data_IF_145145602232
#
_entry.id   IF_145145602232
#
_cell.length_a   1.000
_cell.length_b   1.000
_cell.length_c   1.000
_cell.angle_alpha   90.00
_cell.angle_beta   90.00
_cell.angle_gamma   90.00
#
_symmetry.space_group_name_H-M   'P 1'
#
loop_
_entity.id
_entity.type
_entity.pdbx_description
1 polymer ?
#
# COMPACT_ATOMS: atom_id res chain seq x y z
N UNK A 1 -58.10 -47.04 0.79
CA UNK A 1 -57.11 -47.18 1.68
C UNK A 1 -55.57 -47.93 0.85
N UNK A 2 -55.06 -47.10 1.60
CA UNK A 2 -53.22 -47.59 1.20
C UNK A 2 -53.30 -49.38 2.15
N UNK A 3 -52.76 -49.91 0.86
CA UNK A 3 -52.38 -51.26 1.81
C UNK A 3 -51.38 -51.36 3.00
N UNK A 4 -50.99 -52.10 3.76
CA UNK A 4 -50.12 -52.08 5.08
C UNK A 4 -48.77 -52.32 3.90
N UNK A 5 -48.33 -52.60 2.79
CA UNK A 5 -47.08 -52.38 2.01
C UNK A 5 -47.07 -50.77 1.38
N UNK A 6 -48.15 -50.50 1.03
CA UNK A 6 -48.14 -49.22 0.75
C UNK A 6 -47.47 -47.62 1.79
N UNK A 7 -48.23 -48.14 2.79
CA UNK A 7 -47.93 -47.60 4.40
C UNK A 7 -46.39 -47.50 4.68
N UNK A 8 -46.17 -48.91 4.55
CA UNK A 8 -44.62 -49.13 4.76
C UNK A 8 -43.20 -48.83 3.83
N UNK A 9 -44.11 -48.45 2.36
CA UNK A 9 -43.11 -47.84 1.40
C UNK A 9 -43.31 -45.99 1.43
N UNK A 10 -44.11 -46.08 2.39
CA UNK A 10 -44.25 -44.05 2.76
C UNK A 10 -43.37 -43.54 3.62
N UNK A 11 -43.39 -44.82 4.45
CA UNK A 11 -42.25 -44.80 5.73
C UNK A 11 -40.74 -44.83 5.39
N UNK A 12 -40.73 -46.30 4.50
CA UNK A 12 -39.56 -45.95 4.42
C UNK A 12 -39.35 -45.15 3.47
N UNK A 13 -39.96 -44.41 2.57
CA UNK A 13 -39.39 -42.94 1.77
C UNK A 13 -39.39 -41.51 2.57
N UNK A 14 -39.82 -41.59 4.19
CA UNK A 14 -39.71 -40.64 4.69
C UNK A 14 -38.52 -40.91 4.96
N UNK A 15 -38.02 -41.49 5.55
CA UNK A 15 -36.43 -42.08 6.56
C UNK A 15 -35.63 -41.92 5.12
N UNK A 16 -35.59 -42.14 4.06
CA UNK A 16 -34.50 -42.07 2.97
C UNK A 16 -34.50 -40.76 2.61
N UNK A 17 -36.06 -40.03 2.55
CA UNK A 17 -36.01 -38.34 2.22
C UNK A 17 -35.22 -37.71 3.65
N UNK A 18 -35.27 -38.32 4.97
CA UNK A 18 -34.87 -38.00 6.08
C UNK A 18 -33.24 -37.87 5.94
N UNK A 19 -32.87 -39.13 5.61
CA UNK A 19 -31.46 -38.79 5.72
C UNK A 19 -31.31 -38.54 4.50
N UNK A 20 -30.97 -38.17 3.51
CA UNK A 20 -30.79 -37.14 2.06
C UNK A 20 -30.33 -35.91 2.65
N UNK A 21 -32.13 -35.28 3.72
CA UNK A 21 -32.19 -34.02 4.14
C UNK A 21 -30.76 -33.55 5.21
N UNK A 22 -30.60 -34.87 6.08
CA UNK A 22 -29.26 -34.87 7.32
C UNK A 22 -28.43 -35.02 6.35
N UNK A 23 -28.09 -35.63 5.40
CA UNK A 23 -26.56 -35.49 4.23
C UNK A 23 -26.41 -34.10 3.74
N UNK A 24 -27.68 -33.70 3.10
CA UNK A 24 -27.45 -32.22 2.56
C UNK A 24 -27.12 -31.29 3.15
N UNK A 25 -28.08 -31.04 4.55
CA UNK A 25 -27.42 -30.50 5.80
C UNK A 25 -25.91 -30.25 6.29
N UNK A 26 -25.57 -30.94 6.15
CA UNK A 26 -24.09 -31.70 6.71
C UNK A 26 -23.54 -31.02 5.90
N UNK A 27 -23.53 -31.08 4.12
CA UNK A 27 -22.30 -30.90 3.19
C UNK A 27 -22.86 -29.41 3.12
N UNK A 28 -24.27 -28.86 3.43
CA UNK A 28 -24.51 -27.35 4.07
C UNK A 28 -23.45 -26.46 4.53
N UNK A 29 -23.37 -27.27 5.90
CA UNK A 29 -22.89 -26.83 6.63
C UNK A 29 -21.48 -26.75 6.51
N UNK A 30 -20.64 -28.03 6.08
CA UNK A 30 -19.14 -28.13 5.76
C UNK A 30 -19.05 -26.67 4.29
N UNK A 31 -19.87 -26.71 3.04
CA UNK A 31 -19.55 -25.33 2.43
C UNK A 31 -19.57 -24.35 2.88
N UNK A 32 -20.75 -23.97 3.81
CA UNK A 32 -21.07 -22.68 5.10
C UNK A 32 -18.97 -22.61 5.45
N UNK A 33 -18.94 -22.95 6.48
CA UNK A 33 -17.81 -23.07 6.96
C UNK A 33 -16.26 -23.12 5.86
N UNK A 34 -16.31 -23.62 4.94
CA UNK A 34 -15.34 -22.86 3.68
C UNK A 34 -15.50 -21.85 2.98
N UNK A 35 -16.96 -21.23 3.02
CA UNK A 35 -17.03 -20.24 2.59
C UNK A 35 -16.74 -18.99 3.21
N UNK A 36 -17.13 -18.95 4.54
CA UNK A 36 -16.41 -18.62 5.96
C UNK A 36 -15.19 -18.60 5.76
N UNK A 37 -14.36 -19.07 5.53
CA UNK A 37 -12.89 -19.27 5.96
C UNK A 37 -12.12 -18.52 4.46
N UNK A 38 -12.83 -18.61 3.61
CA UNK A 38 -12.78 -17.76 2.40
C UNK A 38 -12.91 -16.52 2.62
N UNK A 39 -14.06 -16.58 3.22
CA UNK A 39 -14.46 -15.14 3.56
C UNK A 39 -13.50 -14.11 4.11
N UNK A 40 -12.90 -14.50 5.15
CA UNK A 40 -12.26 -14.58 6.30
C UNK A 40 -10.50 -13.95 5.68
N UNK A 41 -10.12 -15.05 5.08
CA UNK A 41 -9.04 -14.96 3.86
C UNK A 41 -8.33 -13.66 3.18
N UNK A 42 -10.06 -13.57 2.27
CA UNK A 42 -10.40 -12.57 1.49
C UNK A 42 -10.12 -11.05 2.16
N UNK A 43 -11.01 -11.03 3.51
CA UNK A 43 -11.04 -9.96 4.06
C UNK A 43 -9.79 -8.87 4.87
N UNK A 44 -8.97 -10.21 5.29
CA UNK A 44 -7.18 -10.43 5.60
C UNK A 44 -6.28 -9.97 4.77
N UNK A 45 -6.32 -10.34 3.22
CA UNK A 45 -5.57 -10.26 2.02
C UNK A 45 -6.48 -8.41 1.99
N UNK A 46 -7.66 -8.08 1.96
CA UNK A 46 -7.69 -7.14 1.62
C UNK A 46 -7.53 -5.75 2.70
N UNK A 47 -7.58 -5.99 3.82
CA UNK A 47 -7.62 -5.09 5.14
C UNK A 47 -5.31 -5.32 4.50
N UNK A 48 -4.76 -6.21 4.55
CA UNK A 48 -3.12 -5.83 3.92
C UNK A 48 -2.90 -5.25 2.95
N UNK A 49 -3.86 -5.37 1.68
CA UNK A 49 -3.47 -4.48 0.49
C UNK A 49 -4.03 -2.76 0.89
N UNK A 50 -5.13 -2.79 1.59
CA UNK A 50 -5.19 -1.47 2.07
C UNK A 50 -4.40 -0.91 2.59
N UNK A 51 -3.75 -1.38 3.93
CA UNK A 51 -2.26 -0.93 4.94
C UNK A 51 -1.07 -0.95 3.79
N UNK A 52 -0.75 -1.39 2.76
CA UNK A 52 0.36 -1.59 2.09
C UNK A 52 0.12 -0.04 0.70
N UNK A 53 -1.39 0.22 0.18
CA UNK A 53 -1.47 1.04 -0.58
C UNK A 53 -1.20 2.09 0.55
N UNK A 54 -1.68 1.93 1.54
CA UNK A 54 -1.62 3.57 3.04
C UNK A 54 0.08 3.91 2.92
N UNK A 55 0.72 3.03 2.91
CA UNK A 55 2.41 2.70 3.49
C UNK A 55 3.13 3.39 2.10
N UNK A 56 2.47 2.79 1.25
CA UNK A 56 3.35 2.95 -0.28
C UNK A 56 2.85 4.63 -0.70
N UNK A 57 1.40 5.38 -0.52
CA UNK A 57 0.86 6.46 -0.74
C UNK A 57 1.99 7.61 0.14
N UNK A 58 2.30 7.16 1.71
CA UNK A 58 3.10 8.12 1.96
C UNK A 58 4.48 8.15 2.39
N UNK A 59 5.42 6.98 1.22
CA UNK A 59 6.23 6.84 0.90
C UNK A 59 6.77 7.38 -0.53
N UNK A 60 5.78 7.87 -1.11
CA UNK A 60 5.64 8.14 -2.43
C UNK A 60 5.39 9.63 -1.89
N UNK A 61 4.63 10.17 -1.27
CA UNK A 61 4.59 11.83 -0.59
C UNK A 61 6.00 12.16 -0.43
N UNK A 62 7.22 11.13 0.53
CA UNK A 62 8.43 11.73 1.30
C UNK A 62 9.37 11.58 0.08
N UNK A 63 9.15 11.11 -0.96
CA UNK A 63 9.49 10.37 -2.21
C UNK A 63 9.56 12.04 -3.23
N UNK A 64 8.71 12.12 -3.41
CA UNK A 64 8.16 13.60 -3.80
C UNK A 64 8.86 14.64 -3.24
N UNK A 65 8.90 14.53 -2.02
CA UNK A 65 9.49 16.11 -0.85
C UNK A 65 10.75 16.15 -1.53
N UNK A 66 11.23 14.84 -0.78
CA UNK A 66 13.24 14.88 -1.55
C UNK A 66 13.38 14.74 -3.34
N UNK A 67 12.41 14.74 -3.94
CA UNK A 67 12.43 14.90 -5.38
C UNK A 67 12.61 16.24 -5.60
N UNK A 68 11.64 17.01 -5.12
CA UNK A 68 11.36 18.32 -4.84
C UNK A 68 12.94 19.09 -4.35
N UNK A 69 12.92 18.53 -3.27
CA UNK A 69 14.96 18.96 -2.89
C UNK A 69 15.83 18.95 -3.70
N UNK A 70 15.61 17.83 -3.85
CA UNK A 70 17.14 17.28 -4.76
C UNK A 70 17.04 18.54 -6.35
N UNK A 71 15.86 18.56 -6.50
CA UNK A 71 15.45 19.87 -7.85
C UNK A 71 16.11 20.96 -7.47
N UNK A 72 15.42 21.61 -6.89
CA UNK A 72 15.95 23.12 -5.77
C UNK A 72 17.70 23.27 -5.58
N UNK A 73 18.06 22.09 -4.54
CA UNK A 73 19.34 22.46 -5.03
C UNK A 73 20.09 21.99 -5.88
N UNK A 74 19.47 21.60 -7.05
CA UNK A 74 20.47 21.27 -8.49
C UNK A 74 20.51 22.35 -8.90
N UNK A 75 19.48 23.18 -8.77
CA UNK A 75 19.30 24.82 -9.24
C UNK A 75 20.16 25.81 -8.67
N UNK A 76 20.40 25.52 -7.10
CA UNK A 76 21.51 26.19 -6.36
C UNK A 76 22.32 25.67 -6.84
N UNK A 77 23.06 24.56 -7.11
CA UNK A 77 24.59 24.24 -7.45
C UNK A 77 24.69 24.65 -8.92
N UNK A 78 23.64 24.71 -9.96
CA UNK A 78 24.24 25.10 -11.23
C UNK A 78 24.07 26.43 -11.25
N UNK A 79 23.59 27.40 -10.29
CA UNK A 79 23.97 29.07 -9.98
C UNK A 79 25.00 28.97 -9.48
N UNK A 80 25.28 28.62 -8.78
CA UNK A 80 26.75 28.43 -7.94
C UNK A 80 28.20 28.19 -9.35
N UNK A 81 27.87 27.42 -9.75
CA UNK A 81 28.30 26.56 -10.79
C UNK A 81 29.11 28.08 -12.17
N UNK A 82 27.85 28.21 -12.40
CA UNK A 82 27.79 29.56 -13.13
C UNK A 82 28.31 31.08 -12.52
N UNK A 83 28.35 31.13 -11.52
CA UNK A 83 28.93 32.47 -10.71
C UNK A 83 30.58 31.95 -10.77
N UNK A 84 30.91 30.47 -10.36
CA UNK A 84 32.32 30.44 -10.24
C UNK A 84 32.97 30.69 -11.78
N UNK A 85 32.42 29.91 -12.84
CA UNK A 85 32.86 29.76 -13.87
C UNK A 85 32.96 31.65 -14.54
N UNK A 86 32.07 32.34 -14.07
CA UNK A 86 32.17 33.76 -14.31
C UNK A 86 33.87 34.35 -13.83
N UNK A 87 34.03 34.05 -12.28
CA UNK A 87 34.95 35.04 -11.87
C UNK A 87 36.22 33.97 -12.31
N UNK A 88 36.40 32.90 -12.21
CA UNK A 88 37.16 32.42 -12.95
C UNK A 88 37.77 33.11 -14.57
N UNK A 89 36.68 33.08 -15.34
CA UNK A 89 36.96 33.76 -16.28
C UNK A 89 37.16 35.47 -15.98
N UNK A 90 37.27 36.33 -15.40
CA UNK A 90 37.56 37.06 -14.79
C UNK A 90 39.45 36.89 -14.40
N UNK A 91 39.53 36.07 -13.71
CA UNK A 91 40.84 35.95 -12.75
C UNK A 91 41.52 35.64 -14.56
N UNK A 92 40.69 35.02 -15.53
CA UNK A 92 41.63 34.95 -16.72
C UNK A 92 41.92 36.33 -17.56
N UNK A 93 41.18 36.67 -17.41
CA UNK A 93 41.41 38.30 -17.85
C UNK A 93 42.20 39.41 -17.38
N UNK A 94 42.39 39.17 -15.89
CA UNK A 94 43.08 39.78 -15.15
C UNK A 94 44.63 39.16 -15.53
N UNK A 95 44.67 38.06 -15.43
CA UNK A 95 45.74 37.38 -15.82
C UNK A 95 46.50 37.69 -17.74
N UNK A 96 45.64 37.67 -18.12
CA UNK A 96 45.98 38.30 -19.71
C UNK A 96 46.55 39.59 -19.79
N UNK A 97 45.88 40.77 -18.93
CA UNK A 97 46.52 41.49 -18.39
C UNK A 97 47.69 42.17 -17.85
N UNK A 98 47.99 41.35 -16.88
CA UNK A 98 49.05 41.36 -16.55
C UNK A 98 50.25 40.73 -16.90
N UNK A 99 50.11 39.55 -17.79
CA UNK A 99 51.05 39.02 -18.64
C UNK A 99 51.29 40.27 -19.91
N UNK A 100 50.29 41.05 -20.68
CA UNK A 100 50.48 41.86 -21.87
C UNK A 100 51.27 43.27 -20.56
N UNK A 101 51.21 43.52 -19.10
CA UNK A 101 52.07 44.65 -18.86
C UNK A 101 53.23 44.04 -18.07
N UNK A 102 53.39 43.04 -17.84
CA UNK A 102 54.61 42.04 -17.54
C UNK A 102 55.75 41.90 -18.60
N UNK A 103 54.84 41.71 -20.27
CA UNK A 103 55.54 41.03 -20.97
C UNK A 103 56.52 42.04 -21.95
N UNK A 104 57.09 42.75 -21.32
CA UNK A 104 58.10 44.00 -21.80
C UNK A 104 59.32 43.99 -20.62
N UNK A 105 59.54 43.13 -19.97
CA UNK A 105 60.87 43.31 -19.11
C UNK A 105 60.63 42.64 -17.91
N UNK A 106 60.94 41.11 -17.99
CA UNK A 106 61.90 40.46 -16.72
C UNK A 106 63.19 40.78 -16.51
N UNK A 107 63.31 41.79 -16.00
CA UNK A 107 64.30 42.12 -14.92
C UNK A 107 64.41 41.34 -13.86
N UNK A 108 64.57 39.97 -13.73
CA UNK A 108 64.14 39.75 -12.32
C UNK A 108 64.92 40.15 -11.70
N UNK A 109 64.23 40.39 -9.82
CA UNK A 109 64.72 40.79 -8.71
C UNK A 109 64.47 41.81 -8.07
N UNK A 110 64.45 42.83 -8.87
CA UNK A 110 64.12 44.06 -8.31
C UNK A 110 62.85 44.59 -7.37
N UNK A 111 62.80 44.41 -5.66
CA UNK A 111 61.69 44.89 -5.02
C UNK A 111 60.87 46.41 -5.55
N UNK A 112 59.73 46.27 -5.71
CA UNK A 112 59.00 48.11 -5.74
C UNK A 112 59.98 48.70 -4.66
N UNK A 113 60.53 48.66 -3.52
CA UNK A 113 60.84 49.47 -2.67
C UNK A 113 62.39 49.38 -2.81
N UNK A 114 62.86 48.28 -3.47
CA UNK A 114 64.63 48.85 -4.07
C UNK A 114 64.65 49.55 -5.52
N UNK A 115 63.75 49.90 -6.04
CA UNK A 115 63.24 50.36 -7.49
C UNK A 115 63.74 51.91 -6.77
N UNK A 116 62.58 52.28 -6.16
CA UNK A 116 62.34 53.46 -5.12
C UNK A 116 63.84 54.12 -4.88
N UNK A 117 64.17 52.88 -4.10
CA UNK A 117 65.45 53.33 -3.20
C UNK A 117 66.71 53.90 -4.38
N UNK A 118 66.33 53.17 -5.62
CA UNK A 118 67.45 53.65 -6.50
C UNK A 118 67.09 54.50 -7.34
N UNK A 119 65.94 54.79 -7.32
CA UNK A 119 65.48 56.33 -7.82
C UNK A 119 66.09 57.26 -7.00
N UNK A 120 66.03 56.90 -5.51
CA UNK A 120 66.09 58.25 -4.68
C UNK A 120 67.40 58.27 -4.81
N UNK A 121 68.51 57.38 -4.97
CA UNK A 121 69.98 57.14 -5.09
C UNK A 121 70.14 58.31 -5.92
N UNK A 122 70.04 57.96 -7.24
CA UNK A 122 69.77 58.53 -8.54
C UNK A 122 69.73 59.72 -8.13
N UNK A 123 68.40 60.54 -7.56
CA UNK A 123 67.87 61.90 -7.56
C UNK A 123 69.15 62.34 -6.68
N UNK A 124 69.55 61.73 -5.54
CA UNK A 124 70.93 62.88 -4.64
C UNK A 124 71.67 62.68 -5.35
N UNK A 125 71.96 61.90 -6.18
CA UNK A 125 73.48 62.19 -7.19
C UNK A 125 73.15 63.48 -8.15
N UNK A 126 72.21 63.01 -8.62
CA UNK A 126 72.27 64.50 -9.89
C UNK A 126 71.96 66.05 -8.87
N UNK A 127 71.29 65.36 -7.24
CA UNK A 127 71.46 67.17 -6.79
C UNK A 127 72.24 67.55 -5.74
N UNK A 128 73.66 66.60 -5.95
CA UNK A 128 74.46 66.65 -4.84
C UNK A 128 76.30 66.99 -5.49
N UNK A 129 76.03 66.11 -6.60
CA UNK A 129 77.66 65.83 -7.16
C UNK A 129 77.52 66.66 -8.41
N UNK A 130 78.62 67.53 -8.89
CA UNK A 130 78.82 67.88 -9.79
C UNK A 130 79.79 67.10 -11.45
N UNK A 131 78.61 66.56 -11.79
CA UNK A 131 78.76 65.64 -12.74
C UNK A 131 78.64 66.14 -14.31
N UNK A 132 79.27 65.11 -14.97
CA UNK A 132 79.59 65.70 -16.61
C UNK A 132 78.44 65.49 -17.25
N UNK A 133 77.84 66.55 -18.20
CA UNK A 133 76.25 66.28 -18.89
C UNK A 133 75.90 64.73 -19.72
N UNK A 134 77.12 64.79 -19.94
CA UNK A 134 76.50 63.24 -20.37
C UNK A 134 76.14 62.03 -19.39
N UNK A 135 76.81 61.97 -18.38
CA UNK A 135 76.83 61.22 -16.94
C UNK A 135 75.35 61.43 -16.64
N UNK A 136 74.80 62.79 -16.81
CA UNK A 136 73.78 63.25 -16.02
C UNK A 136 72.61 62.56 -16.51
N UNK A 137 72.79 62.79 -18.35
CA UNK A 137 71.86 62.23 -19.22
C UNK A 137 71.75 61.00 -19.27
N UNK A 138 72.56 60.01 -18.94
CA UNK A 138 72.60 58.85 -18.18
C UNK A 138 72.03 58.14 -17.36
N UNK A 139 72.17 58.93 -16.07
CA UNK A 139 71.47 58.65 -15.21
C UNK A 139 69.39 59.11 -14.86
N UNK A 140 69.16 60.28 -15.82
CA UNK A 140 68.23 60.43 -15.99
C UNK A 140 67.69 59.62 -17.06
N UNK A 141 68.00 59.23 -18.08
CA UNK A 141 67.61 58.17 -19.07
C UNK A 141 67.08 56.51 -17.76
N UNK A 142 68.31 56.61 -17.15
CA UNK A 142 68.01 55.47 -16.15
C UNK A 142 66.73 55.29 -15.04
N UNK A 143 66.74 56.77 -14.70
CA UNK A 143 65.65 57.17 -14.14
C UNK A 143 64.20 57.11 -14.60
N UNK A 144 64.37 57.61 -15.67
CA UNK A 144 63.28 57.40 -16.26
C UNK A 144 62.70 55.99 -16.63
N UNK A 145 63.27 54.76 -16.72
CA UNK A 145 63.50 53.99 -17.00
C UNK A 145 63.01 53.36 -15.74
N UNK A 146 63.95 53.30 -14.06
CA UNK A 146 63.20 53.12 -13.37
C UNK A 146 61.66 53.48 -12.64
N UNK A 147 61.66 54.67 -13.02
CA UNK A 147 60.13 54.67 -12.74
C UNK A 147 59.32 54.94 -13.87
N UNK A 148 59.35 53.91 -14.92
CA UNK A 148 58.56 53.35 -15.68
C UNK A 148 58.25 51.63 -15.60
N UNK A 149 59.23 51.39 -14.88
CA UNK A 149 59.53 50.12 -14.33
C UNK A 149 59.02 49.95 -12.87
N UNK A 150 59.18 50.62 -12.30
CA UNK A 150 57.99 50.76 -10.77
C UNK A 150 56.69 50.89 -11.21
N UNK A 151 56.00 52.45 -12.17
CA UNK A 151 54.66 52.07 -12.50
C UNK A 151 54.63 50.71 -12.82
N UNK A 152 54.96 49.81 -13.64
CA UNK A 152 54.50 48.73 -14.31
C UNK A 152 54.29 47.37 -13.16
N UNK A 153 55.42 47.55 -12.16
CA UNK A 153 55.44 47.20 -11.07
C UNK A 153 53.95 47.45 -9.92
N UNK A 154 53.83 48.62 -9.88
CA UNK A 154 52.33 49.21 -8.72
C UNK A 154 51.53 48.51 -9.43
N UNK A 155 51.04 48.97 -10.92
CA UNK A 155 49.96 48.09 -11.55
C UNK A 155 49.66 46.70 -11.53
N UNK A 156 50.92 46.07 -11.57
CA UNK A 156 51.01 44.62 -11.69
C UNK A 156 50.61 44.50 -10.14
N UNK A 157 51.30 45.11 -8.88
CA UNK A 157 50.85 44.90 -7.65
C UNK A 157 49.18 45.01 -7.48
N UNK A 158 48.88 45.77 -7.76
CA UNK A 158 47.01 46.12 -7.85
C UNK A 158 46.18 45.05 -8.29
N UNK A 159 46.48 44.48 -9.88
CA UNK A 159 45.86 43.29 -10.49
C UNK A 159 46.57 42.49 -9.63
N UNK A 160 47.36 42.00 -8.82
CA UNK A 160 48.03 41.01 -8.10
C UNK A 160 46.88 40.68 -6.86
N UNK A 161 46.39 41.96 -6.19
CA UNK A 161 45.41 42.30 -5.25
C UNK A 161 44.26 41.57 -5.87
N UNK A 162 43.43 42.08 -6.39
CA UNK A 162 42.34 41.89 -7.11
C UNK A 162 42.05 40.53 -7.20
N UNK A 163 43.71 39.79 -7.96
CA UNK A 163 43.55 38.26 -8.55
C UNK A 163 43.15 37.40 -6.89
N UNK A 164 44.08 38.33 -6.04
CA UNK A 164 43.71 36.95 -4.82
C UNK A 164 42.29 37.21 -4.38
N UNK A 165 41.66 38.47 -4.32
CA UNK A 165 40.20 38.75 -3.41
C UNK A 165 39.46 37.97 -4.44
N UNK A 166 39.72 38.14 -6.16
CA UNK A 166 38.56 37.39 -7.04
C UNK A 166 39.32 35.36 -6.25
N UNK A 167 40.20 34.88 -6.39
CA UNK A 167 40.66 33.96 -5.45
C UNK A 167 40.00 33.20 -4.24
N UNK A 168 40.36 34.06 -3.61
CA UNK A 168 39.51 33.72 -2.26
C UNK A 168 37.89 33.95 -2.48
N UNK A 169 37.19 34.65 -2.91
CA UNK A 169 35.86 34.61 -3.59
C UNK A 169 35.60 33.31 -4.33
N UNK A 170 36.39 32.72 -4.73
CA UNK A 170 35.88 31.51 -5.81
C UNK A 170 36.22 30.50 -4.70
N UNK A 171 37.38 30.47 -3.93
CA UNK A 171 37.74 29.17 -3.07
C UNK A 171 36.31 29.47 -2.12
N UNK A 172 36.03 30.22 -1.79
CA UNK A 172 34.08 30.36 -0.66
C UNK A 172 33.14 29.81 -1.82
N UNK A 173 32.97 30.25 -2.97
CA UNK A 173 31.86 29.50 -3.27
C UNK A 173 32.15 28.37 -4.02
N UNK A 174 33.21 27.70 -4.11
CA UNK A 174 33.39 25.74 -3.98
C UNK A 174 33.57 25.21 -3.19
N UNK A 175 33.92 25.69 -1.95
CA UNK A 175 33.55 25.25 -0.69
C UNK A 175 31.88 24.83 -0.40
N UNK A 176 31.31 25.73 -0.92
CA UNK A 176 29.39 25.81 -0.62
C UNK A 176 28.68 25.11 -1.72
N UNK A 177 29.98 25.50 -2.96
CA UNK A 177 29.27 24.13 -4.27
C UNK A 177 29.53 22.81 -4.00
N UNK A 178 30.33 22.60 -3.34
CA UNK A 178 30.66 21.04 -2.61
C UNK A 178 30.00 20.63 -1.33
N UNK A 179 29.35 21.63 -0.69
CA UNK A 179 28.87 21.22 0.70
C UNK A 179 27.16 21.20 0.23
N UNK A 180 26.59 21.66 -0.89
CA UNK A 180 25.32 21.94 -1.82
C UNK A 180 25.82 20.57 -2.51
N UNK A 181 27.08 20.14 -2.87
CA UNK A 181 26.85 18.50 -3.72
C UNK A 181 26.36 17.20 -2.92
N UNK A 182 27.12 17.53 -1.60
CA UNK A 182 27.24 16.44 -0.66
C UNK A 182 26.27 16.09 -0.11
N UNK A 183 25.01 17.69 0.19
CA UNK A 183 23.80 17.11 0.96
C UNK A 183 23.06 16.53 -0.51
N UNK A 184 23.13 17.29 -1.91
CA UNK A 184 22.40 17.01 -3.01
C UNK A 184 22.94 15.12 -2.60
N UNK A 185 23.48 14.72 -2.92
CA UNK A 185 24.16 13.49 -3.11
C UNK A 185 23.18 12.49 -2.36
N UNK A 186 23.34 12.83 -0.75
CA UNK A 186 22.77 12.36 0.28
C UNK A 186 21.18 12.08 0.19
N UNK A 187 20.48 13.52 -0.36
CA UNK A 187 19.17 13.64 -0.41
C UNK A 187 18.97 12.78 -2.25
N UNK A 188 19.82 12.30 -2.34
CA UNK A 188 19.31 11.49 -3.94
C UNK A 188 19.19 10.38 -3.32
N UNK A 189 20.58 9.61 -3.15
CA UNK A 189 20.80 8.12 -2.20
C UNK A 189 19.38 8.46 -1.44
N UNK A 190 18.58 8.65 -0.49
CA UNK A 190 17.45 8.51 0.19
C UNK A 190 16.58 8.47 -0.75
N UNK A 191 16.20 9.51 -1.52
CA UNK A 191 15.30 9.07 -2.62
C UNK A 191 15.23 8.16 -3.56
N UNK A 192 16.25 7.28 -3.99
CA UNK A 192 16.31 6.48 -4.68
C UNK A 192 16.23 5.04 -3.81
N UNK A 193 16.58 5.14 -2.11
CA UNK A 193 16.20 4.36 -1.35
C UNK A 193 14.65 4.13 -1.02
N UNK A 194 13.95 5.23 -1.14
CA UNK A 194 12.66 4.98 -0.79
C UNK A 194 12.04 4.97 -2.42
N UNK A 195 12.43 5.06 -3.05
CA UNK A 195 11.63 4.65 -4.60
C UNK A 195 12.04 2.97 -5.22
N UNK A 196 13.02 2.60 -4.41
CA UNK A 196 13.40 0.93 -4.51
C UNK A 196 12.02 0.75 -3.37
N UNK A 197 11.90 0.92 -2.01
CA UNK A 197 11.08 0.38 -1.27
C UNK A 197 9.71 0.32 -1.55
N UNK A 198 9.17 1.69 -2.30
CA UNK A 198 7.75 1.90 -2.79
C UNK A 198 7.50 0.53 -4.58
N UNK A 199 8.96 0.38 -5.02
CA UNK A 199 8.35 -0.15 -5.72
C UNK A 199 8.58 -1.99 -5.14
N UNK A 200 9.44 -2.38 -4.30
CA UNK A 200 9.15 -3.37 -3.42
C UNK A 200 8.01 -3.99 -3.14
N UNK A 201 7.37 -3.11 -2.58
CA UNK A 201 5.65 -2.71 -1.53
C UNK A 201 4.84 -2.63 -2.90
N UNK A 202 5.01 -2.13 -3.84
CA UNK A 202 4.42 -1.90 -5.29
C UNK A 202 3.99 -3.90 -5.92
N UNK A 203 5.31 -4.50 -5.66
CA UNK A 203 5.41 -5.79 -6.35
C UNK A 203 4.69 -6.67 -5.23
N UNK A 204 4.95 -6.37 -3.85
CA UNK A 204 3.82 -7.00 -3.17
C UNK A 204 2.31 -7.40 -3.05
N UNK A 205 1.53 -5.71 -3.22
CA UNK A 205 0.25 -5.13 -3.47
C UNK A 205 0.28 -6.04 -4.58
N UNK A 206 0.71 -6.33 -5.69
CA UNK A 206 0.23 -6.93 -7.11
C UNK A 206 0.63 -8.71 -6.75
N UNK A 207 0.79 -9.07 -6.07
CA UNK A 207 0.88 -10.23 -5.73
C UNK A 207 -0.27 -10.32 -4.82
N UNK A 208 -0.46 -9.84 -3.48
CA UNK A 208 -2.20 -9.69 -3.29
C UNK A 208 -3.04 -9.54 -4.35
N UNK A 209 -3.29 -8.67 -4.65
CA UNK A 209 -4.34 -8.94 -5.62
C UNK A 209 -4.62 -9.93 -6.04
N UNK A 210 -3.60 -10.93 -6.46
CA UNK A 210 -3.70 -12.04 -7.73
C UNK A 210 -4.13 -12.84 -6.54
N UNK A 211 -3.40 -12.87 -5.17
CA UNK A 211 -4.22 -13.76 -4.37
C UNK A 211 -5.76 -13.61 -4.17
N UNK A 212 -6.24 -12.41 -3.51
CA UNK A 212 -7.56 -11.57 -3.73
C UNK A 212 -8.75 -11.86 -4.57
N UNK A 213 -7.96 -11.94 -5.54
CA UNK A 213 -9.09 -12.72 -7.00
C UNK A 213 -8.88 -13.82 -7.04
N UNK A 214 -8.03 -14.85 -6.32
CA UNK A 214 -7.81 -16.36 -6.58
C UNK A 214 -9.13 -16.89 -5.07
N UNK A 215 -8.90 -16.06 -4.05
CA UNK A 215 -9.80 -16.12 -3.24
C UNK A 215 -10.73 -15.69 -3.34
N UNK A 216 -11.46 -14.54 -4.41
CA UNK A 216 -13.05 -14.31 -4.25
C UNK A 216 -13.29 -15.01 -5.26
N UNK A 217 -12.46 -16.01 -6.56
CA UNK A 217 -13.66 -16.60 -7.32
C UNK A 217 -13.52 -18.32 -6.54
N UNK A 218 -12.96 -18.56 -5.65
CA UNK A 218 -13.19 -19.64 -4.63
C UNK A 218 -14.19 -19.36 -3.86
N UNK A 219 -14.23 -18.51 -3.04
CA UNK A 219 -15.28 -17.82 -2.72
C UNK A 219 -16.62 -18.13 -3.30
N UNK A 220 -16.37 -17.38 -4.79
CA UNK A 220 -17.80 -17.03 -5.51
C UNK A 220 -18.28 -18.73 -5.85
N UNK A 221 -17.75 -19.40 -6.07
CA UNK A 221 -17.69 -20.91 -6.98
C UNK A 221 -18.84 -21.57 -5.47
N UNK A 222 -18.08 -21.48 -4.47
CA UNK A 222 -18.68 -22.19 -3.00
C UNK A 222 -20.80 -21.42 -2.86
N UNK A 223 -20.45 -19.96 -2.36
CA UNK A 223 -21.66 -19.09 -2.82
C UNK A 223 -22.79 -20.03 -3.93
N UNK A 224 -22.00 -20.33 -5.12
CA UNK A 224 -22.95 -20.74 -6.53
C UNK A 224 -23.29 -22.34 -5.78
N UNK A 225 -22.48 -23.02 -5.24
CA UNK A 225 -22.54 -24.24 -4.93
C UNK A 225 -23.46 -24.45 -3.49
N UNK A 226 -23.38 -23.60 -2.61
CA UNK A 226 -24.12 -23.39 -1.36
C UNK A 226 -25.55 -22.72 -2.06
N UNK A 227 -25.74 -22.24 -3.01
CA UNK A 227 -26.91 -21.88 -3.45
C UNK A 227 -27.51 -22.75 -4.45
N UNK A 228 -26.46 -23.99 -4.74
CA UNK A 228 -28.00 -25.01 -5.48
C UNK A 228 -27.99 -25.96 -4.70
N UNK A 229 -26.99 -26.66 -3.51
CA UNK A 229 -27.31 -27.66 -2.65
C UNK A 229 -28.26 -26.59 -1.66
N UNK A 230 -28.44 -25.79 -1.06
CA UNK A 230 -29.57 -24.93 -0.16
C UNK A 230 -31.38 -25.24 -1.12
N UNK A 231 -31.21 -24.67 -2.59
CA UNK A 231 -31.85 -25.03 -3.37
C UNK A 231 -32.70 -26.10 -3.57
N UNK A 232 -31.97 -27.61 -3.53
CA UNK A 232 -31.73 -29.26 -3.46
C UNK A 232 -32.32 -29.50 -1.96
N UNK A 233 -31.90 -28.18 -0.89
CA UNK A 233 -32.49 -29.21 0.24
C UNK A 233 -34.03 -28.60 0.54
N UNK A 234 -34.18 -27.08 0.27
CA UNK A 234 -35.89 -26.91 0.18
C UNK A 234 -36.47 -27.44 -0.39
N UNK A 235 -36.40 -27.92 -2.15
CA UNK A 235 -37.06 -29.12 -2.34
C UNK A 235 -37.49 -30.62 -1.50
N UNK A 236 -36.26 -31.05 -1.33
CA UNK A 236 -36.53 -32.12 -0.65
C UNK A 236 -37.20 -31.96 0.82
N UNK A 237 -37.52 -30.52 1.46
CA UNK A 237 -37.77 -30.06 2.61
C UNK A 237 -39.41 -30.35 2.03
N UNK A 238 -39.98 -29.80 1.02
CA UNK A 238 -40.99 -29.72 0.77
C UNK A 238 -41.83 -31.20 0.55
N UNK A 239 -40.82 -31.84 -0.14
CA UNK A 239 -41.19 -33.32 -0.47
C UNK A 239 -41.61 -34.52 0.79
N UNK A 240 -40.56 -33.64 1.94
CA UNK A 240 -40.48 -34.73 2.91
C UNK A 240 -41.84 -34.11 3.93
N UNK A 241 -42.30 -32.84 3.71
CA UNK A 241 -43.31 -31.86 4.43
C UNK A 241 -44.53 -32.83 3.80
N UNK A 242 -44.77 -32.99 2.40
CA UNK A 242 -45.92 -34.03 1.38
C UNK A 242 -46.30 -34.95 2.54
N UNK A 243 -45.27 -35.84 2.19
CA UNK A 243 -45.08 -36.95 2.89
C UNK A 243 -45.86 -37.00 3.93
N UNK A 244 -44.96 -36.15 5.27
CA UNK A 244 -44.94 -35.95 6.61
C UNK A 244 -46.91 -36.31 6.84
N UNK A 245 -47.74 -35.16 5.57
CA UNK A 245 -48.96 -34.67 5.46
C UNK A 245 -50.08 -35.66 5.42
N UNK A 246 -49.73 -36.28 4.37
CA UNK A 246 -49.79 -37.67 3.79
C UNK A 246 -50.31 -38.90 4.78
N UNK A 247 -49.21 -39.10 5.41
CA UNK A 247 -48.71 -39.86 6.93
C UNK A 247 -49.68 -39.48 8.13
N UNK A 248 -49.86 -37.60 8.33
CA UNK A 248 -50.73 -37.13 9.20
C UNK A 248 -52.37 -37.93 8.72
N UNK A 249 -53.03 -37.53 7.26
CA UNK A 249 -54.18 -37.26 6.87
C UNK A 249 -54.36 -39.24 7.21
N UNK A 250 -53.74 -40.03 6.74
CA UNK A 250 -54.00 -41.35 7.02
C UNK A 250 -54.05 -41.99 8.11
N UNK A 251 -53.22 -41.41 9.12
CA UNK A 251 -53.01 -42.10 10.65
C UNK A 251 -54.56 -41.45 11.28
N UNK A 252 -54.95 -39.73 10.90
CA UNK A 252 -56.32 -39.78 11.31
C UNK A 252 -57.17 -40.49 10.75
N UNK A 253 -57.44 -40.90 9.07
CA UNK A 253 -58.55 -41.50 9.09
C UNK A 253 -58.68 -42.72 9.29
N UNK A 254 -57.45 -43.36 9.92
CA UNK A 254 -56.96 -45.07 10.42
C UNK A 254 -57.85 -44.89 11.85
N UNK A 255 -57.59 -43.83 12.53
CA UNK A 255 -57.69 -43.48 14.11
C UNK A 255 -59.63 -42.96 13.82
N UNK A 256 -59.77 -42.58 12.95
CA UNK A 256 -61.14 -42.50 12.64
C UNK A 256 -62.26 -43.50 12.42
N UNK A 257 -61.52 -44.69 11.53
CA UNK A 257 -61.98 -45.73 10.99
C UNK A 257 -61.90 -47.04 12.61
N UNK A 258 -60.42 -46.83 13.17
CA UNK A 258 -60.83 -47.58 14.62
C UNK A 258 -61.43 -46.86 15.52
N UNK A 259 -62.31 -45.65 15.57
CA UNK A 259 -63.31 -45.49 16.08
C UNK A 259 -64.39 -45.65 15.89
N UNK A 260 -64.66 -45.80 14.84
CA UNK A 260 -65.96 -46.16 14.04
C UNK A 260 -66.39 -47.35 13.80
N UNK A 261 -65.30 -48.46 13.87
CA UNK A 261 -65.81 -49.35 14.03
C UNK A 261 -65.83 -50.09 15.50
N UNK A 262 -64.71 -49.41 16.17
CA UNK A 262 -65.02 -49.53 17.74
C UNK A 262 -66.70 -49.45 18.16
N UNK A 263 -67.38 -48.28 17.61
CA UNK A 263 -68.53 -47.56 18.01
C UNK A 263 -69.55 -48.49 17.08
N UNK A 264 -69.30 -49.08 16.14
CA UNK A 264 -69.95 -50.10 15.62
C UNK A 264 -69.98 -51.62 15.94
N UNK A 265 -68.78 -51.80 16.68
CA UNK A 265 -68.84 -53.07 17.67
C UNK A 265 -69.44 -52.88 18.51
N UNK A 266 -69.56 -51.76 19.46
CA UNK A 266 -70.28 -51.49 20.65
C UNK A 266 -71.39 -51.35 20.54
N UNK A 267 -71.99 -50.79 19.41
CA UNK A 267 -73.63 -50.52 18.69
C UNK A 267 -74.60 -51.85 18.84
N UNK A 268 -73.09 -52.92 18.14
CA UNK A 268 -73.67 -54.28 18.05
C UNK A 268 -74.00 -54.98 19.26
N UNK A 269 -73.12 -55.08 20.11
CA UNK A 269 -73.39 -55.68 21.70
C UNK A 269 -73.91 -54.64 22.35
N UNK A 270 -74.08 -53.90 22.34
CA UNK A 270 -75.77 -53.05 22.90
C UNK A 270 -76.38 -53.14 22.57
N UNK A 271 -76.98 -53.70 21.44
CA UNK A 271 -78.05 -54.15 20.49
C UNK A 271 -78.52 -56.00 20.98
N UNK A 272 -77.51 -56.34 21.00
CA UNK A 272 -77.35 -57.77 21.69
C UNK A 272 -77.64 -58.19 22.81
N UNK A 273 -77.18 -57.34 24.27
CA UNK A 273 -77.86 -56.81 25.52
C UNK A 273 -78.96 -56.69 25.75
N UNK A 274 -79.65 -55.66 24.56
CA UNK A 274 -81.04 -55.31 24.45
C UNK A 274 -82.30 -56.09 23.67
N UNK A 275 -81.61 -57.32 23.36
CA UNK A 275 -82.12 -58.61 23.28
C UNK A 275 -82.05 -59.36 24.31
N UNK A 276 -81.34 -59.21 24.88
CA UNK A 276 -80.94 -60.39 25.93
C UNK A 276 -82.31 -59.56 27.22
N UNK A 277 -82.03 -58.42 26.99
CA UNK A 277 -83.27 -57.62 28.53
C UNK A 277 -84.81 -57.69 27.66
N UNK A 278 -85.06 -57.99 26.76
CA UNK A 278 -86.59 -57.84 25.87
C UNK A 278 -86.97 -59.68 26.19
N UNK A 279 -85.90 -60.58 26.20
CA UNK A 279 -85.63 -62.20 26.27
C UNK A 279 -86.04 -62.37 27.57
N UNK A 280 -85.78 -61.94 28.80
CA UNK A 280 -85.39 -61.61 29.99
C UNK A 280 -84.54 -62.70 30.49
N UNK A 281 -83.35 -62.62 30.46
CA UNK A 281 -82.68 -63.42 30.42
C UNK A 281 -81.26 -62.97 31.79
N UNK A 282 -80.91 -63.14 32.20
CA UNK A 282 -79.45 -62.79 33.31
C UNK A 282 -78.82 -62.04 32.36
N UNK A 283 -78.57 -61.00 33.11
CA UNK A 283 -77.33 -60.13 32.49
C UNK A 283 -76.11 -60.06 33.31
N UNK A 284 -74.56 -60.44 32.64
CA UNK A 284 -73.66 -60.53 32.72
C UNK A 284 -72.94 -59.30 33.31
N UNK A 285 -71.81 -59.59 34.28
CA UNK A 285 -70.92 -58.11 34.50
C UNK A 285 -70.22 -57.28 33.21
N UNK A 286 -69.84 -58.42 31.96
CA UNK A 286 -69.52 -57.96 30.50
C UNK A 286 -70.50 -57.07 29.94
N UNK A 287 -71.98 -57.48 30.11
CA UNK A 287 -73.05 -57.11 29.30
C UNK A 287 -73.18 -55.47 29.98
N UNK A 288 -73.26 -55.30 31.32
CA UNK A 288 -73.56 -54.04 31.99
C UNK A 288 -72.05 -53.03 31.52
N UNK A 289 -70.63 -53.71 31.74
CA UNK A 289 -69.77 -52.90 31.19
C UNK A 289 -69.77 -52.42 29.85
N UNK A 290 -70.60 -52.90 29.15
CA UNK A 290 -70.62 -52.64 27.58
C UNK A 290 -72.02 -51.37 27.65
N UNK A 291 -73.02 -51.50 28.09
CA UNK A 291 -74.04 -50.54 28.30
C UNK A 291 -73.59 -49.18 28.99
N UNK A 292 -72.72 -49.05 30.02
CA UNK A 292 -71.91 -48.26 30.59
C UNK A 292 -70.99 -47.33 29.39
N UNK A 293 -70.20 -48.26 28.59
CA UNK A 293 -68.77 -47.86 27.65
C UNK A 293 -69.86 -47.24 26.48
N UNK A 294 -70.94 -47.85 26.34
CA UNK A 294 -72.01 -46.80 25.31
C UNK A 294 -72.80 -45.31 25.91
N UNK A 295 -73.14 -45.32 26.81
CA UNK A 295 -73.37 -44.06 27.59
C UNK A 295 -72.15 -42.81 27.52
N UNK A 296 -71.04 -43.40 27.99
CA UNK A 296 -69.57 -42.86 27.95
C UNK A 296 -69.58 -42.52 26.80
N UNK A 297 -69.32 -43.12 25.72
CA UNK A 297 -69.03 -42.49 23.99
C UNK A 297 -70.09 -41.57 23.02
N UNK A 298 -71.29 -41.49 23.93
CA UNK A 298 -72.07 -40.12 23.15
C UNK A 298 -72.27 -39.07 24.10
N UNK A 299 -71.75 -39.33 25.03
CA UNK A 299 -71.17 -37.50 25.60
C UNK A 299 -69.95 -37.23 25.25
#
# INVERSE_FOLDING_TARGET
>A
MLTDQERKNLLDRADSLKREVNSLKSSLNEINTQKESWFSKKEEIGKRIRQLIGEVKEAKTRRNELTNSVKIEKAKRQKLNETIVAKIDEIRKIKQEKDAVSGKGKEKGLNPGQVRKQIADIDRIVETEVISFDKEQALMKKRKELKRQLGQMVAAGELSGSQHGLSMEIDSLKKEANTVHGELQTKAEQSQQRHEEVLAKSKDIDALKVQEEEAYKSFFELKQKFGEVNNKLKEKLTELNEVHKQLGQEMEEHREEKRQQRRKTLRQKEMDVQEKIRRGEKLTTDDLLVMQGAELEDR
#
